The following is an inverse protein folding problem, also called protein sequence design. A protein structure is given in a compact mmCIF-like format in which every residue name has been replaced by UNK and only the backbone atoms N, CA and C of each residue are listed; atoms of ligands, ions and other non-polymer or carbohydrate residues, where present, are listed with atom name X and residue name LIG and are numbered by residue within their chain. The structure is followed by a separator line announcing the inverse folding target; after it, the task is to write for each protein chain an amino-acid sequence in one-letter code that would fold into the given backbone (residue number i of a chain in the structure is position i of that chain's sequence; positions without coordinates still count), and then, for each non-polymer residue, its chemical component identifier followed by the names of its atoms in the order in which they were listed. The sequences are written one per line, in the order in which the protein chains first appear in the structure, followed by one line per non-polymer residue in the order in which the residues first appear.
data_IF_127476765406
#
_entry.id   IF_127476765406
#
_cell.length_a   1.000
_cell.length_b   1.000
_cell.length_c   1.000
_cell.angle_alpha   90.00
_cell.angle_beta   90.00
_cell.angle_gamma   90.00
#
_symmetry.space_group_name_H-M   'P 1'
#
loop_
_entity.id
_entity.type
_entity.pdbx_description
1 polymer ?
#
# COMPACT_ATOMS: atom_id res chain seq x y z
N UNK A 1 -14.93 42.09 -3.11
CA UNK A 1 -15.71 41.05 -2.82
C UNK A 1 -14.86 39.89 -2.22
N UNK A 2 -15.07 39.82 -0.99
CA UNK A 2 -15.13 39.07 0.31
C UNK A 2 -14.89 37.67 0.12
N UNK A 3 -13.69 36.79 -0.74
CA UNK A 3 -13.47 35.36 -0.71
C UNK A 3 -13.82 34.51 0.55
N UNK A 4 -15.22 34.09 0.37
CA UNK A 4 -15.53 33.31 1.44
C UNK A 4 -14.93 31.90 1.84
N UNK A 5 -13.77 31.85 3.17
CA UNK A 5 -12.96 30.56 2.76
C UNK A 5 -14.15 29.65 2.87
N UNK A 6 -14.16 28.41 2.37
CA UNK A 6 -15.43 27.76 2.07
C UNK A 6 -14.27 27.22 3.30
N UNK A 7 -14.92 26.47 4.60
CA UNK A 7 -14.20 25.72 5.90
C UNK A 7 -15.04 24.25 5.83
N UNK A 8 -13.98 23.66 4.45
CA UNK A 8 -14.30 22.14 4.02
C UNK A 8 -14.46 21.88 5.50
N UNK A 9 -15.34 20.82 5.97
CA UNK A 9 -15.57 20.10 7.11
C UNK A 9 -14.48 18.90 7.23
N UNK A 10 -13.32 18.60 8.21
CA UNK A 10 -12.52 17.35 8.04
C UNK A 10 -13.10 15.96 7.96
N UNK A 11 -14.00 16.02 8.37
CA UNK A 11 -14.98 14.91 8.59
C UNK A 11 -15.52 14.29 6.86
N UNK A 12 -15.33 14.96 6.32
CA UNK A 12 -15.75 14.36 4.76
C UNK A 12 -14.54 13.94 3.60
N UNK A 13 -13.74 14.07 4.73
CA UNK A 13 -12.23 13.77 4.13
C UNK A 13 -11.87 11.88 4.84
N UNK A 14 -12.58 11.65 5.82
CA UNK A 14 -11.95 10.87 6.59
C UNK A 14 -11.99 9.50 5.91
N UNK A 15 -13.79 9.47 5.48
CA UNK A 15 -14.03 8.22 4.75
C UNK A 15 -13.66 7.85 3.51
N UNK A 16 -12.87 8.73 2.69
CA UNK A 16 -12.08 8.69 1.24
C UNK A 16 -10.48 7.85 2.03
N UNK A 17 -10.15 8.78 2.79
CA UNK A 17 -8.90 8.40 3.50
C UNK A 17 -8.91 6.84 4.06
N UNK A 18 -9.79 6.51 4.73
CA UNK A 18 -9.72 5.02 5.77
C UNK A 18 -10.10 3.80 4.58
N UNK A 19 -11.38 4.42 3.50
CA UNK A 19 -10.84 3.40 2.39
C UNK A 19 -10.14 3.46 1.39
N UNK A 20 -8.94 4.39 1.16
CA UNK A 20 -7.46 4.38 0.24
C UNK A 20 -6.40 3.16 1.22
N UNK A 21 -6.53 3.67 2.80
CA UNK A 21 -5.59 3.19 3.66
C UNK A 21 -6.03 1.83 3.74
N UNK A 22 -7.04 1.63 3.61
CA UNK A 22 -7.73 -0.08 3.72
C UNK A 22 -7.46 -1.02 2.63
N UNK A 23 -7.33 -0.78 1.47
CA UNK A 23 -7.48 -1.16 0.21
C UNK A 23 -5.91 -1.90 0.23
N UNK A 24 -5.17 -0.94 0.14
CA UNK A 24 -3.64 -1.98 -0.12
C UNK A 24 -3.48 -2.89 1.41
N UNK A 25 -3.58 -2.30 2.35
CA UNK A 25 -3.43 -3.64 3.40
C UNK A 25 -4.36 -4.73 3.02
N UNK A 26 -5.35 -5.20 2.77
CA UNK A 26 -6.35 -6.54 2.07
C UNK A 26 -5.33 -6.74 0.81
N UNK A 27 -5.07 -5.81 0.31
CA UNK A 27 -4.23 -6.59 -1.03
C UNK A 27 -3.25 -7.61 -0.88
N UNK A 28 -2.31 -6.69 0.42
CA UNK A 28 -1.41 -7.67 0.87
C UNK A 28 -1.74 -8.77 1.45
N UNK A 29 -2.60 -8.47 2.69
CA UNK A 29 -2.75 -9.72 3.49
C UNK A 29 -3.63 -10.61 2.83
N UNK A 30 -4.18 -10.80 2.24
CA UNK A 30 -5.22 -11.46 1.45
C UNK A 30 -5.18 -11.52 0.06
N UNK A 31 -5.24 -10.71 -0.63
CA UNK A 31 -5.28 -10.81 -2.32
C UNK A 31 -3.75 -11.54 -2.50
N UNK A 32 -2.80 -11.49 -1.97
CA UNK A 32 -0.87 -11.87 -2.28
C UNK A 32 -1.41 -13.12 -2.49
N UNK A 33 -1.98 -14.05 -1.28
CA UNK A 33 -2.04 -15.24 -1.01
C UNK A 33 -2.84 -15.88 -1.51
N UNK A 34 -4.25 -15.25 -1.78
CA UNK A 34 -4.98 -15.86 -2.83
C UNK A 34 -4.69 -15.97 -3.96
N UNK A 35 -4.18 -15.12 -4.42
CA UNK A 35 -3.18 -14.79 -6.06
C UNK A 35 -2.42 -16.20 -5.94
N UNK A 36 -1.31 -15.98 -5.55
CA UNK A 36 0.00 -16.98 -6.02
C UNK A 36 -0.50 -18.35 -5.53
N UNK A 37 -1.57 -18.30 -4.52
CA UNK A 37 -2.25 -19.71 -4.27
C UNK A 37 -2.95 -20.73 -5.78
N UNK A 38 -3.95 -19.60 -6.30
CA UNK A 38 -4.33 -19.66 -7.72
C UNK A 38 -3.21 -19.82 -8.92
N UNK A 39 -1.98 -19.28 -8.91
CA UNK A 39 -0.79 -19.35 -10.01
C UNK A 39 -0.11 -20.72 -9.32
N UNK A 40 -0.57 -21.86 -8.57
CA UNK A 40 -0.19 -22.75 -7.97
C UNK A 40 0.96 -23.52 -7.45
N UNK A 41 1.66 -22.18 -6.46
CA UNK A 41 2.35 -22.09 -5.52
C UNK A 41 2.19 -23.17 -4.17
N UNK A 42 3.07 -23.58 -3.79
CA UNK A 42 2.56 -24.62 -2.49
C UNK A 42 2.40 -23.73 -1.49
N UNK A 43 1.59 -24.03 -0.40
CA UNK A 43 1.62 -23.06 1.24
C UNK A 43 2.65 -22.66 1.80
N UNK A 44 3.59 -23.56 1.65
CA UNK A 44 5.15 -23.57 2.02
C UNK A 44 5.78 -22.11 1.28
N UNK A 45 5.52 -21.96 0.55
CA UNK A 45 6.23 -21.10 -0.44
C UNK A 45 5.02 -19.85 -0.05
N UNK A 46 4.17 -19.26 -0.37
CA UNK A 46 3.26 -18.95 0.24
C UNK A 46 3.61 -17.96 1.44
N UNK A 47 3.23 -19.08 2.20
CA UNK A 47 3.66 -18.42 3.77
C UNK A 47 5.33 -17.94 4.10
N UNK A 48 6.31 -18.70 3.67
CA UNK A 48 7.68 -18.05 2.93
C UNK A 48 7.55 -16.41 2.46
N UNK A 49 7.22 -16.68 1.21
CA UNK A 49 6.80 -15.03 0.60
C UNK A 49 6.26 -13.93 0.97
N UNK A 50 4.80 -14.69 1.21
CA UNK A 50 4.15 -13.08 2.34
C UNK A 50 4.57 -12.92 3.19
N UNK A 51 4.70 -14.00 4.17
CA UNK A 51 5.07 -13.62 5.59
C UNK A 51 6.49 -12.42 5.75
N UNK A 52 6.99 -12.24 4.52
CA UNK A 52 7.55 -11.00 4.56
C UNK A 52 6.93 -9.72 4.31
N UNK A 53 5.80 -9.68 3.59
CA UNK A 53 4.94 -8.54 3.60
C UNK A 53 4.82 -8.03 4.73
N UNK A 54 4.54 -8.74 6.13
CA UNK A 54 3.64 -7.89 7.38
C UNK A 54 5.23 -7.34 8.02
N UNK A 55 6.55 -7.24 7.51
CA UNK A 55 7.51 -6.56 8.14
C UNK A 55 7.08 -4.72 8.26
N UNK A 56 7.30 -4.21 6.96
CA UNK A 56 6.51 -3.09 7.20
C UNK A 56 5.64 -2.48 8.31
N UNK A 57 4.55 -3.58 8.77
CA UNK A 57 3.38 -2.74 10.10
C UNK A 57 4.59 -2.89 11.24
N UNK A 58 5.74 -3.89 11.61
CA UNK A 58 6.76 -4.05 12.69
C UNK A 58 7.81 -3.59 12.80
N UNK A 59 8.18 -2.62 11.54
CA UNK A 59 9.64 -2.10 11.87
C UNK A 59 9.48 -0.45 11.82
N UNK A 60 7.45 -0.26 11.87
CA UNK A 60 7.42 1.19 11.56
C UNK A 60 7.47 1.89 12.32
N UNK A 61 7.98 1.90 13.35
CA UNK A 61 8.58 2.61 14.41
C UNK A 61 9.98 3.38 14.21
N UNK A 62 10.83 2.68 13.37
CA UNK A 62 12.36 3.05 12.88
C UNK A 62 12.08 4.59 12.13
N UNK A 63 10.97 4.37 11.12
CA UNK A 63 10.81 5.24 9.75
C UNK A 63 9.54 6.68 10.19
N UNK A 64 8.62 5.98 11.18
CA UNK A 64 7.59 6.77 11.75
C UNK A 64 8.17 8.43 11.89
N UNK A 65 9.27 8.74 12.78
CA UNK A 65 9.40 9.58 13.04
C UNK A 65 10.30 11.00 11.81
N UNK A 66 10.73 9.83 10.74
CA UNK A 66 11.02 10.46 9.53
C UNK A 66 9.93 10.98 8.85
N UNK A 67 8.56 10.27 8.84
CA UNK A 67 7.23 10.58 7.89
C UNK A 67 6.50 11.74 8.79
N UNK A 68 6.99 12.23 9.87
CA UNK A 68 6.54 13.40 10.59
C UNK A 68 7.26 14.46 10.55
N UNK A 69 8.77 14.44 10.24
CA UNK A 69 9.96 15.16 9.87
C UNK A 69 9.74 15.92 8.29
N UNK A 70 9.12 14.70 7.48
CA UNK A 70 8.94 15.33 5.70
C UNK A 70 7.86 15.80 5.59
N UNK A 71 7.63 16.95 5.46
CA UNK A 71 6.73 18.05 4.60
C UNK A 71 5.34 17.98 4.93
N UNK A 72 4.54 18.79 4.22
CA UNK A 72 3.07 18.75 4.77
C UNK A 72 2.17 17.33 4.70
N UNK A 73 1.40 16.75 5.76
CA UNK A 73 0.61 15.53 6.02
C UNK A 73 -0.38 15.65 4.74
N UNK A 74 -0.38 16.26 3.50
CA UNK A 74 -1.34 16.26 2.56
C UNK A 74 -0.72 16.07 1.17
N UNK A 75 0.47 16.60 0.91
CA UNK A 75 1.66 15.76 -0.03
C UNK A 75 2.10 14.31 0.25
N UNK A 76 2.07 13.85 1.75
CA UNK A 76 2.59 13.26 1.94
C UNK A 76 1.52 11.75 1.42
N UNK A 77 0.34 11.68 1.99
CA UNK A 77 -1.04 10.96 1.79
C UNK A 77 -0.88 11.20 0.27
N UNK A 78 -1.08 12.05 -0.44
CA UNK A 78 -0.89 12.05 -2.25
C UNK A 78 0.18 11.44 -2.89
N UNK A 79 1.34 11.57 -2.27
CA UNK A 79 2.57 10.54 -2.79
C UNK A 79 2.52 9.09 -2.08
N UNK A 80 1.56 8.49 -1.16
CA UNK A 80 1.09 7.49 -0.97
C UNK A 80 0.25 6.63 -1.80
N UNK A 81 -0.62 7.55 -2.01
CA UNK A 81 -2.06 7.01 -2.99
C UNK A 81 -1.15 6.92 -4.45
N UNK A 82 -0.50 7.97 -5.00
CA UNK A 82 0.59 7.46 -6.03
C UNK A 82 1.22 6.65 -6.56
N UNK A 83 1.82 5.72 -4.61
CA UNK A 83 2.60 4.50 -5.05
C UNK A 83 1.09 3.51 -4.99
N UNK A 84 0.25 3.46 -4.07
CA UNK A 84 -0.44 2.44 -3.98
C UNK A 84 -1.28 2.33 -5.28
N UNK A 85 -0.91 3.22 -6.96
CA UNK A 85 -1.77 2.84 -7.97
C UNK A 85 -0.66 2.29 -8.67
N UNK A 86 0.57 3.19 -8.27
CA UNK A 86 2.12 2.25 -9.07
C UNK A 86 1.75 0.54 -8.45
N UNK A 87 1.67 0.19 -7.51
CA UNK A 87 2.08 -0.77 -7.04
C UNK A 87 1.04 -1.77 -7.27
N UNK A 88 -0.19 -1.21 -8.06
CA UNK A 88 -1.63 -2.51 -8.52
C UNK A 88 -1.54 -2.06 -10.02
N UNK A 89 -0.77 -1.08 -10.46
CA UNK A 89 -0.50 -1.37 -12.27
C UNK A 89 0.56 -2.12 -12.41
N UNK A 90 1.47 -2.29 -11.56
CA UNK A 90 2.65 -3.05 -11.52
C UNK A 90 2.37 -4.36 -11.66
N UNK A 91 1.76 -4.89 -10.03
CA UNK A 91 1.26 -6.15 -9.96
C UNK A 91 0.28 -6.47 -11.49
N UNK A 92 -0.52 -5.76 -11.74
CA UNK A 92 -1.36 -6.50 -13.11
C UNK A 92 -0.34 -6.31 -14.37
N UNK A 93 0.44 -5.38 -14.66
CA UNK A 93 1.65 -5.75 -15.54
C UNK A 93 2.47 -6.73 -15.79
N UNK A 94 2.61 -7.36 -14.56
CA UNK A 94 3.41 -8.04 -14.46
C UNK A 94 3.40 -9.69 -14.14
N UNK A 95 2.08 -9.96 -13.77
CA UNK A 95 1.20 -10.62 -13.41
C UNK A 95 1.63 -12.17 -14.87
N UNK A 96 1.81 -11.28 -15.80
CA UNK A 96 1.72 -12.57 -17.36
C UNK A 96 3.18 -12.15 -17.46
N UNK A 97 4.41 -11.91 -16.79
CA UNK A 97 5.91 -12.50 -17.00
C UNK A 97 6.13 -13.74 -16.32
N UNK A 98 7.43 -14.21 -17.09
CA UNK A 98 8.04 -15.10 -16.16
C UNK A 98 8.35 -15.23 -15.37
N UNK A 99 9.27 -13.83 -14.78
CA UNK A 99 9.26 -13.44 -13.20
C UNK A 99 8.37 -13.08 -12.55
N UNK A 100 7.10 -13.19 -12.67
CA UNK A 100 5.82 -12.83 -12.17
C UNK A 100 6.05 -12.39 -10.64
N UNK A 101 6.77 -13.86 -9.89
CA UNK A 101 6.68 -13.65 -8.73
C UNK A 101 7.36 -12.54 -8.08
N UNK A 102 8.65 -12.69 -7.95
CA UNK A 102 9.60 -11.11 -7.74
C UNK A 102 9.24 -9.91 -8.36
N UNK A 103 9.18 -10.10 -9.22
CA UNK A 103 8.00 -8.28 -9.88
C UNK A 103 6.60 -8.07 -9.21
N UNK A 104 5.66 -9.27 -9.01
CA UNK A 104 4.41 -8.89 -7.80
C UNK A 104 4.89 -8.61 -6.53
N UNK A 105 5.64 -9.39 -6.24
CA UNK A 105 6.30 -9.81 -4.75
C UNK A 105 6.86 -8.20 -3.88
N UNK A 106 7.57 -7.35 -5.24
CA UNK A 106 8.62 -6.57 -5.27
C UNK A 106 7.22 -5.06 -4.78
N UNK A 107 6.57 -5.57 -5.67
CA UNK A 107 4.75 -4.61 -6.28
C UNK A 107 4.17 -4.46 -4.82
N UNK A 108 3.81 -5.80 -3.98
CA UNK A 108 3.03 -5.67 -3.21
C UNK A 108 3.64 -5.55 -1.79
N UNK A 109 5.21 -5.46 -1.73
CA UNK A 109 6.11 -4.22 -0.69
C UNK A 109 6.10 -3.18 -0.95
N UNK A 110 5.68 -2.87 -1.99
CA UNK A 110 5.78 -1.47 -2.32
C UNK A 110 4.30 -1.06 -1.57
N UNK A 111 3.19 -1.79 -1.85
CA UNK A 111 1.85 -1.50 -1.39
C UNK A 111 1.61 -1.58 -0.03
N UNK A 112 2.59 -2.71 0.83
CA UNK A 112 2.79 -2.91 2.39
C UNK A 112 3.45 -1.71 2.86
N UNK A 113 4.30 -1.15 2.55
CA UNK A 113 4.95 0.25 2.79
C UNK A 113 4.12 0.73 2.45
N UNK A 114 3.77 1.50 1.55
CA UNK A 114 2.78 2.77 1.60
C UNK A 114 1.10 2.49 2.79
N UNK A 115 0.61 1.33 2.74
CA UNK A 115 -0.37 1.19 3.93
C UNK A 115 0.67 1.46 5.30
N UNK A 116 1.31 0.91 5.44
CA UNK A 116 1.71 1.11 6.89
C UNK A 116 2.47 2.36 6.98
N UNK A 117 2.70 3.64 6.20
CA UNK A 117 3.05 4.80 6.36
C UNK A 117 1.94 5.86 5.82
N UNK A 118 0.80 5.55 5.15
CA UNK A 118 -0.58 6.00 4.96
C UNK A 118 -1.59 6.90 6.28
#
# INVERSE_FOLDING_TARGET
MTMRSQKTNPWTWVLSLYFAQGLPYIAVMTMAVVMYKRMGLSNTDIALYTGWLYLPWVIKPLWSPFVDLIKTKRAWIVAMQGFVAAGFAGIAFFIPADHYLRTTLAFFWLLAFSSATH
#
